data_IF_699349478238
#
_entry.id   IF_699349478238
#
_cell.length_a   1.000
_cell.length_b   1.000
_cell.length_c   1.000
_cell.angle_alpha   90.00
_cell.angle_beta   90.00
_cell.angle_gamma   90.00
#
_symmetry.space_group_name_H-M   'P 1'
#
loop_
_entity.id
_entity.type
_entity.pdbx_description
1 polymer ?
#
# COMPACT_ATOMS: atom_id res chain seq x y z
N UNK A 1 -15.63 7.38 -10.77
CA UNK A 1 -14.88 6.55 -11.51
C UNK A 1 -14.10 7.13 -13.04
N UNK A 2 -14.70 6.54 -13.63
CA UNK A 2 -14.31 7.23 -15.34
C UNK A 2 -13.23 8.38 -15.15
N UNK A 3 -13.19 9.36 -14.40
CA UNK A 3 -12.33 10.45 -14.20
C UNK A 3 -10.85 10.08 -14.18
N UNK A 4 -11.09 9.03 -13.29
CA UNK A 4 -9.90 8.25 -12.30
C UNK A 4 -8.75 7.87 -13.84
N UNK A 5 -9.64 6.92 -14.42
CA UNK A 5 -8.65 6.66 -15.46
C UNK A 5 -8.31 7.41 -16.90
N UNK A 6 -8.97 8.49 -17.07
CA UNK A 6 -8.53 9.54 -17.79
C UNK A 6 -7.06 9.70 -16.83
N UNK A 7 -7.33 10.69 -15.99
CA UNK A 7 -6.35 10.52 -15.04
C UNK A 7 -5.12 9.99 -15.31
N UNK A 8 -5.12 8.89 -15.03
CA UNK A 8 -3.91 7.42 -15.17
C UNK A 8 -3.69 7.40 -16.62
N UNK A 9 -4.21 7.72 -17.08
CA UNK A 9 -4.18 7.70 -18.80
C UNK A 9 -3.28 8.93 -19.15
N UNK A 10 -2.99 9.88 -18.76
CA UNK A 10 -2.16 11.19 -19.17
C UNK A 10 -1.31 10.98 -17.73
N UNK A 11 -1.51 10.63 -16.83
CA UNK A 11 0.10 9.81 -16.32
C UNK A 11 0.71 9.36 -17.48
N UNK A 12 0.35 8.43 -17.98
CA UNK A 12 1.07 7.35 -18.34
C UNK A 12 1.78 7.99 -19.62
N UNK A 13 1.01 8.39 -20.14
CA UNK A 13 1.24 9.62 -21.39
C UNK A 13 2.38 9.93 -20.89
N UNK A 14 2.72 11.52 -19.58
CA UNK A 14 3.34 11.99 -20.02
C UNK A 14 5.01 11.44 -19.08
N UNK A 15 4.48 10.54 -18.09
CA UNK A 15 5.89 9.13 -18.03
C UNK A 15 6.52 8.96 -19.45
N UNK A 16 5.84 8.08 -20.07
CA UNK A 16 6.49 8.09 -21.68
C UNK A 16 7.12 9.02 -22.62
N UNK A 17 6.20 10.22 -22.79
CA UNK A 17 6.78 11.65 -23.07
C UNK A 17 8.46 11.31 -22.28
N UNK A 18 8.70 11.81 -21.26
CA UNK A 18 9.28 11.64 -20.23
C UNK A 18 10.37 10.91 -20.70
N UNK A 19 10.18 9.83 -20.45
CA UNK A 19 11.23 8.89 -21.00
C UNK A 19 11.52 8.63 -22.44
N UNK A 20 11.21 8.86 -23.53
CA UNK A 20 11.59 9.25 -24.56
C UNK A 20 12.86 10.64 -24.85
N UNK A 21 11.84 11.67 -24.08
CA UNK A 21 12.73 12.42 -23.97
C UNK A 21 14.57 12.34 -22.93
N UNK A 22 14.44 11.86 -22.19
CA UNK A 22 15.36 11.81 -21.50
C UNK A 22 16.36 10.67 -21.95
N UNK A 23 15.46 9.53 -22.62
CA UNK A 23 16.45 8.59 -23.65
C UNK A 23 17.87 8.73 -24.05
N UNK A 24 17.97 10.00 -24.64
CA UNK A 24 19.31 10.45 -25.50
C UNK A 24 19.92 11.60 -24.70
N UNK A 25 19.62 11.85 -23.28
CA UNK A 25 20.55 12.72 -22.37
C UNK A 25 21.63 11.35 -21.94
N UNK A 26 22.98 11.93 -22.18
CA UNK A 26 23.85 11.97 -21.58
C UNK A 26 23.68 10.92 -20.31
N UNK A 27 24.88 9.93 -19.71
CA UNK A 27 24.53 9.35 -18.33
C UNK A 27 24.68 10.30 -17.26
N UNK A 28 24.24 10.23 -16.51
CA UNK A 28 24.33 10.87 -14.82
C UNK A 28 25.07 9.97 -14.08
N UNK A 29 26.37 10.05 -13.34
CA UNK A 29 26.85 10.00 -12.20
C UNK A 29 26.13 9.99 -11.76
N UNK A 30 26.29 8.61 -10.73
CA UNK A 30 25.41 8.63 -9.31
C UNK A 30 27.27 8.47 -8.18
N UNK A 31 26.85 9.16 -7.15
CA UNK A 31 28.12 8.75 -6.15
C UNK A 31 26.98 8.74 -4.94
N UNK A 32 26.76 7.22 -4.47
CA UNK A 32 26.63 7.02 -3.40
C UNK A 32 27.76 6.44 -2.47
N UNK A 33 27.73 7.00 -0.99
CA UNK A 33 29.10 6.43 0.05
C UNK A 33 30.21 6.13 -0.69
N UNK A 34 30.74 5.04 -1.07
CA UNK A 34 31.44 4.22 -1.62
C UNK A 34 31.58 4.03 -3.16
N UNK A 35 30.63 4.23 -3.78
CA UNK A 35 30.18 3.47 -4.86
C UNK A 35 30.06 4.69 -5.92
N UNK A 36 30.19 4.24 -6.78
CA UNK A 36 30.17 5.53 -8.24
C UNK A 36 29.67 4.68 -9.49
N UNK A 37 28.30 4.73 -10.33
CA UNK A 37 27.98 4.41 -11.30
C UNK A 37 27.69 5.28 -12.33
N UNK A 38 27.43 4.79 -13.31
CA UNK A 38 26.55 5.75 -14.57
C UNK A 38 25.76 4.98 -14.85
N UNK A 39 24.47 5.34 -15.27
CA UNK A 39 23.57 5.26 -15.12
C UNK A 39 22.63 6.91 -16.34
N UNK A 40 21.18 5.99 -16.49
CA UNK A 40 20.66 6.95 -17.78
C UNK A 40 19.07 7.41 -16.41
N UNK A 41 18.56 8.80 -16.87
CA UNK A 41 18.12 9.71 -15.35
C UNK A 41 16.79 8.58 -15.13
N UNK A 42 16.04 7.84 -16.45
CA UNK A 42 15.00 7.15 -16.01
C UNK A 42 15.48 6.18 -15.55
N UNK A 43 16.49 5.31 -15.35
CA UNK A 43 16.36 4.23 -14.57
C UNK A 43 16.96 4.08 -13.27
N UNK A 44 17.51 5.60 -13.01
CA UNK A 44 17.81 6.14 -11.48
C UNK A 44 16.46 6.36 -11.19
N UNK A 45 15.51 7.12 -11.23
CA UNK A 45 14.19 7.57 -10.56
C UNK A 45 13.42 6.32 -10.54
N UNK A 46 13.33 5.39 -11.71
CA UNK A 46 12.53 4.20 -11.59
C UNK A 46 12.84 2.84 -10.43
N UNK A 47 14.04 3.25 -10.35
CA UNK A 47 14.76 2.19 -9.12
C UNK A 47 14.76 3.14 -8.36
N UNK A 48 14.55 3.79 -7.90
CA UNK A 48 14.31 4.96 -6.35
C UNK A 48 12.68 5.01 -6.16
N UNK A 49 11.90 4.67 -7.05
CA UNK A 49 10.72 4.67 -6.53
C UNK A 49 10.17 3.36 -6.85
N UNK A 50 10.81 2.18 -6.88
CA UNK A 50 10.30 0.33 -6.97
C UNK A 50 11.39 0.73 -5.33
N UNK A 51 12.51 1.18 -5.49
CA UNK A 51 13.65 0.95 -3.61
C UNK A 51 12.55 1.38 -2.43
N UNK A 52 12.28 3.06 -2.93
CA UNK A 52 11.18 3.48 -1.61
C UNK A 52 10.17 2.54 -1.38
N UNK A 53 9.03 2.00 -2.59
CA UNK A 53 8.38 0.90 -2.01
C UNK A 53 8.72 0.24 -1.77
N UNK A 54 9.29 -0.90 -1.81
CA UNK A 54 9.66 -2.00 -1.56
C UNK A 54 10.46 -1.45 0.37
N UNK A 55 11.26 -0.69 0.72
CA UNK A 55 10.54 -0.14 2.18
C UNK A 55 9.69 0.45 2.85
N UNK A 56 9.26 0.83 2.09
CA UNK A 56 7.68 1.33 2.72
C UNK A 56 6.88 -0.43 2.86
N UNK A 57 6.87 -1.42 1.87
CA UNK A 57 6.25 -2.74 2.04
C UNK A 57 7.07 -2.90 2.94
N UNK A 58 8.53 -2.85 3.37
CA UNK A 58 8.94 -3.66 4.36
C UNK A 58 8.49 -3.61 5.67
N UNK A 59 8.36 -2.42 6.04
CA UNK A 59 8.14 -1.54 7.44
C UNK A 59 6.61 -1.87 7.73
N UNK A 60 6.14 -1.54 6.51
CA UNK A 60 4.61 -1.18 6.51
C UNK A 60 3.92 -3.23 7.27
N UNK A 61 4.49 -4.47 6.33
CA UNK A 61 3.75 -5.51 6.21
C UNK A 61 3.82 -6.47 7.87
N UNK A 62 4.41 -6.11 8.75
CA UNK A 62 4.84 -6.36 10.27
C UNK A 62 3.15 -5.58 10.85
N UNK A 63 3.09 -4.82 10.28
CA UNK A 63 1.85 -3.80 11.44
C UNK A 63 0.77 -4.14 10.60
N UNK A 64 0.98 -4.49 8.94
CA UNK A 64 -0.60 -5.05 8.44
C UNK A 64 -0.77 -6.49 8.94
N UNK A 65 -0.27 -7.48 9.23
CA UNK A 65 0.00 -8.28 9.67
C UNK A 65 -0.66 -8.56 11.50
N UNK A 66 0.01 -7.74 12.11
CA UNK A 66 -0.80 -7.94 13.48
C UNK A 66 -2.18 -6.97 13.60
N UNK A 67 -2.39 -6.19 13.09
CA UNK A 67 -3.47 -5.41 12.48
C UNK A 67 -4.64 -7.03 12.45
N UNK A 68 -4.64 -7.90 11.15
CA UNK A 68 -5.03 -8.49 10.39
C UNK A 68 -5.40 -9.93 11.78
N UNK A 69 -4.49 -9.46 12.90
CA UNK A 69 -4.69 -10.75 14.05
C UNK A 69 -5.69 -10.38 14.62
N UNK A 70 -5.23 -8.99 15.24
CA UNK A 70 -5.96 -8.23 16.26
C UNK A 70 -7.53 -8.12 15.60
N UNK A 71 -7.81 -8.07 14.11
CA UNK A 71 -9.28 -7.73 13.81
C UNK A 71 -9.88 -9.45 14.34
N UNK A 72 -8.96 -10.32 13.44
CA UNK A 72 -9.32 -11.98 14.23
C UNK A 72 -10.07 -12.05 15.09
N UNK A 73 -8.95 -12.07 16.03
CA UNK A 73 -9.11 -11.99 17.73
C UNK A 73 -10.56 -11.06 18.09
N UNK A 74 -10.41 -10.00 17.88
CA UNK A 74 -11.79 -8.77 18.49
C UNK A 74 -13.17 -9.50 17.57
N UNK A 75 -13.27 -9.96 16.18
CA UNK A 75 -14.27 -10.56 16.29
C UNK A 75 -14.81 -12.05 16.50
N UNK A 76 -13.74 -12.97 16.88
CA UNK A 76 -13.94 -13.94 17.62
C UNK A 76 -14.67 -13.97 19.07
N UNK A 77 -14.26 -12.33 19.53
CA UNK A 77 -14.39 -12.27 20.97
C UNK A 77 -15.55 -11.59 21.00
N UNK A 78 -16.78 -10.84 20.05
CA UNK A 78 -17.33 -10.31 20.02
C UNK A 78 -18.46 -11.45 19.34
N UNK A 79 -18.51 -12.40 18.71
CA UNK A 79 -19.13 -13.99 18.60
C UNK A 79 -19.05 -14.24 19.54
N UNK A 80 -18.50 -14.79 20.61
CA UNK A 80 -18.56 -15.38 21.61
C UNK A 80 -19.10 -14.53 22.89
N UNK A 81 -19.34 -13.56 23.35
CA UNK A 81 -19.72 -12.34 23.89
C UNK A 81 -21.32 -12.61 23.46
N UNK A 82 -21.89 -12.50 21.86
CA UNK A 82 -22.77 -13.38 21.49
C UNK A 82 -23.28 -14.02 21.57
N UNK A 83 -23.02 -15.34 21.31
CA UNK A 83 -23.56 -16.40 21.89
C UNK A 83 -23.36 -16.79 23.63
N UNK A 84 -22.95 -16.06 23.95
CA UNK A 84 -23.32 -16.15 25.97
C UNK A 84 -24.25 -15.32 26.16
N UNK A 85 -24.59 -14.53 25.81
CA UNK A 85 -25.38 -13.70 25.71
C UNK A 85 -26.83 -14.44 25.53
N UNK A 86 -27.33 -14.46 24.49
CA UNK A 86 -27.86 -15.62 23.51
C UNK A 86 -28.55 -16.98 24.49
N UNK A 87 -27.56 -17.33 25.40
CA UNK A 87 -27.68 -18.27 26.34
C UNK A 87 -27.93 -17.79 27.82
N UNK A 88 -27.81 -16.73 28.35
CA UNK A 88 -28.33 -16.41 28.89
C UNK A 88 -29.58 -15.75 29.22
N UNK A 89 -30.33 -16.12 28.18
CA UNK A 89 -31.68 -16.03 27.96
C UNK A 89 -32.15 -14.69 28.52
N UNK A 90 -31.17 -13.60 27.77
CA UNK A 90 -31.99 -11.87 28.35
C UNK A 90 -32.67 -12.01 27.04
N UNK A 91 -34.07 -11.78 27.43
CA UNK A 91 -35.21 -11.53 26.05
C UNK A 91 -34.80 -10.16 25.31
N UNK A 92 -34.47 -8.92 25.48
CA UNK A 92 -34.28 -7.67 24.98
C UNK A 92 -32.58 -8.22 24.27
N UNK A 93 -32.08 -8.62 24.07
CA UNK A 93 -30.58 -9.09 23.41
C UNK A 93 -30.75 -8.49 22.09
N UNK A 94 -31.57 -8.92 21.53
CA UNK A 94 -31.78 -8.91 19.63
C UNK A 94 -31.60 -7.78 19.52
N UNK A 95 -32.40 -6.83 20.37
CA UNK A 95 -32.89 -5.29 19.90
C UNK A 95 -31.58 -4.36 19.97
N UNK A 96 -30.67 -5.05 20.93
CA UNK A 96 -29.50 -4.02 21.43
C UNK A 96 -28.33 -4.50 20.13
N UNK A 97 -28.77 -5.29 19.27
CA UNK A 97 -27.17 -5.60 18.34
C UNK A 97 -27.46 -4.74 16.80
N UNK A 98 -29.02 -4.35 16.84
CA UNK A 98 -29.47 -3.83 15.85
C UNK A 98 -29.14 -2.27 15.51
N UNK A 99 -28.83 -1.15 16.77
CA UNK A 99 -28.82 -0.53 16.72
C UNK A 99 -27.58 0.05 16.44
#
# INVERSE_FOLDING_TARGET
MQFFYWLIFLIIIGIAIFAIQNSSASPITIKFLFWQFETSLIYTILGSIILGVLITLFFWIPTAIKSAFHKRQLKREVGNLKSALEKSGDPNYGEKIQK
#
